data_IF_387714662311
#
_entry.id   IF_387714662311
#
_cell.length_a   1.000
_cell.length_b   1.000
_cell.length_c   1.000
_cell.angle_alpha   90.00
_cell.angle_beta   90.00
_cell.angle_gamma   90.00
#
_symmetry.space_group_name_H-M   'P 1'
#
loop_
_entity.id
_entity.type
_entity.pdbx_description
1 polymer ?
#
# COMPACT_ATOMS: atom_id res chain seq x y z
N UNK A 1 30.82 59.48 -25.51
CA UNK A 1 30.06 59.05 -25.02
C UNK A 1 30.64 59.94 -23.44
N UNK A 2 29.16 60.54 -23.01
CA UNK A 2 29.17 61.48 -21.98
C UNK A 2 29.42 61.02 -20.70
N UNK A 3 30.47 61.10 -19.74
CA UNK A 3 30.56 60.01 -18.84
C UNK A 3 29.24 60.47 -17.75
N UNK A 4 28.13 60.95 -17.99
CA UNK A 4 26.74 60.58 -17.11
C UNK A 4 26.17 59.90 -17.74
N UNK A 5 25.95 59.29 -18.73
CA UNK A 5 25.57 58.13 -19.56
C UNK A 5 26.13 56.54 -19.20
N UNK A 6 27.34 56.54 -18.93
CA UNK A 6 28.12 55.82 -18.45
C UNK A 6 27.80 55.43 -16.68
N UNK A 7 27.50 56.32 -16.09
CA UNK A 7 27.62 56.48 -14.52
C UNK A 7 25.98 56.00 -14.08
N UNK A 8 25.38 56.87 -15.02
CA UNK A 8 23.81 56.18 -14.83
C UNK A 8 23.61 54.36 -15.01
N UNK A 9 24.20 53.98 -16.17
CA UNK A 9 24.11 52.88 -16.56
C UNK A 9 24.49 51.86 -15.49
N UNK A 10 26.09 52.55 -15.03
CA UNK A 10 26.74 51.60 -14.19
C UNK A 10 25.42 51.69 -12.85
N UNK A 11 25.06 53.00 -12.55
CA UNK A 11 24.02 52.96 -11.19
C UNK A 11 22.97 52.13 -11.38
N UNK A 12 22.81 51.55 -12.52
CA UNK A 12 21.38 50.73 -12.62
C UNK A 12 21.34 49.36 -12.83
N UNK A 13 22.58 49.05 -13.14
CA UNK A 13 23.59 47.99 -13.08
C UNK A 13 23.57 47.52 -11.74
N UNK A 14 24.36 48.17 -10.51
CA UNK A 14 24.37 48.19 -8.95
C UNK A 14 22.71 48.15 -8.34
N UNK A 15 21.86 48.71 -9.45
CA UNK A 15 20.74 48.88 -7.98
C UNK A 15 19.96 47.41 -8.53
N UNK A 16 20.32 47.00 -9.88
CA UNK A 16 19.41 45.74 -10.50
C UNK A 16 20.28 44.62 -9.68
N UNK A 17 21.64 44.25 -9.59
CA UNK A 17 22.19 43.25 -8.90
C UNK A 17 22.19 43.51 -7.52
N UNK A 18 21.62 44.30 -6.95
CA UNK A 18 21.02 44.52 -5.63
C UNK A 18 20.40 44.02 -4.97
N UNK A 19 18.61 44.68 -6.17
CA UNK A 19 17.42 44.18 -5.99
C UNK A 19 17.35 42.17 -6.29
N UNK A 20 18.42 42.31 -7.51
CA UNK A 20 18.09 40.47 -7.32
C UNK A 20 19.06 39.84 -6.60
N UNK A 21 19.81 40.41 -5.56
CA UNK A 21 20.43 39.78 -4.44
C UNK A 21 19.28 39.66 -3.43
N UNK A 22 18.55 40.79 -3.32
CA UNK A 22 17.72 40.38 -2.23
C UNK A 22 16.39 39.44 -2.14
N UNK A 23 16.08 40.04 -3.46
CA UNK A 23 15.21 38.69 -3.90
C UNK A 23 15.12 37.43 -3.90
N UNK A 24 16.78 37.30 -4.06
CA UNK A 24 17.13 35.78 -3.59
C UNK A 24 17.19 35.69 -2.70
N UNK A 25 17.43 36.30 -1.67
CA UNK A 25 17.76 36.22 0.02
C UNK A 25 16.22 36.16 0.51
N UNK A 26 15.18 36.28 0.23
CA UNK A 26 13.76 36.55 0.54
C UNK A 26 13.34 35.27 0.10
N UNK A 27 13.71 34.79 -1.02
CA UNK A 27 13.26 33.41 -1.77
C UNK A 27 13.73 32.13 -1.20
N UNK A 28 14.83 32.15 -0.67
CA UNK A 28 15.73 31.20 0.20
C UNK A 28 15.08 31.33 1.30
N UNK A 29 14.82 32.03 2.15
CA UNK A 29 13.97 32.62 3.05
C UNK A 29 12.92 31.60 3.38
N UNK A 30 11.77 32.50 2.53
CA UNK A 30 10.37 32.01 2.24
C UNK A 30 10.87 30.27 2.12
N UNK A 31 11.30 29.38 1.38
CA UNK A 31 11.76 28.46 0.97
C UNK A 31 11.83 27.75 2.02
N UNK A 32 12.79 28.20 2.84
CA UNK A 32 13.26 27.50 4.47
C UNK A 32 12.13 27.12 5.37
N UNK A 33 10.88 28.73 5.50
CA UNK A 33 10.27 28.70 6.27
C UNK A 33 9.19 27.61 5.59
N UNK A 34 8.95 27.43 4.77
CA UNK A 34 7.85 26.32 3.89
C UNK A 34 8.56 25.49 4.36
N UNK A 35 9.62 24.63 4.62
CA UNK A 35 10.21 23.34 4.48
C UNK A 35 10.00 23.47 6.33
N UNK A 36 10.29 24.18 6.85
CA UNK A 36 10.33 24.37 8.45
C UNK A 36 8.45 24.12 9.04
N UNK A 37 7.50 24.59 8.26
CA UNK A 37 6.68 24.23 8.36
C UNK A 37 5.65 22.75 8.23
N UNK A 38 6.30 22.66 6.80
CA UNK A 38 6.22 20.75 6.67
C UNK A 38 6.99 19.76 7.68
N UNK A 39 7.70 20.45 7.91
CA UNK A 39 8.78 19.27 8.98
C UNK A 39 7.76 19.09 10.25
N UNK A 40 7.32 20.51 10.37
CA UNK A 40 6.60 20.70 11.83
C UNK A 40 5.37 19.86 11.80
N UNK A 41 4.73 19.96 10.81
CA UNK A 41 3.10 18.92 9.88
C UNK A 41 3.34 17.35 10.51
N UNK A 42 4.77 17.03 10.01
CA UNK A 42 5.13 16.01 9.65
C UNK A 42 5.16 15.22 11.24
N UNK A 43 6.12 16.04 11.92
CA UNK A 43 6.59 15.68 13.14
C UNK A 43 5.20 15.63 14.27
N UNK A 44 4.11 16.22 13.76
CA UNK A 44 2.84 16.39 14.65
C UNK A 44 2.21 15.04 14.38
N UNK A 45 2.08 14.57 12.99
CA UNK A 45 1.62 12.99 12.62
C UNK A 45 2.29 12.12 12.89
N UNK A 46 3.53 12.19 12.87
CA UNK A 46 4.50 11.33 13.76
C UNK A 46 4.29 10.98 14.89
N UNK A 47 4.16 11.75 15.99
CA UNK A 47 3.92 11.74 16.86
C UNK A 47 2.18 11.11 17.63
N UNK A 48 1.26 11.82 16.60
CA UNK A 48 0.12 11.03 16.60
C UNK A 48 0.10 9.74 16.40
N UNK A 49 0.81 9.06 15.32
CA UNK A 49 0.70 7.96 14.96
C UNK A 49 1.35 6.95 16.20
N UNK A 50 2.29 7.25 16.28
CA UNK A 50 2.98 6.73 17.51
C UNK A 50 1.92 6.41 18.97
N UNK A 51 1.61 7.75 19.44
CA UNK A 51 0.66 7.54 20.17
C UNK A 51 -0.80 6.61 20.09
N UNK A 52 -1.07 6.81 18.93
CA UNK A 52 -2.13 6.01 18.14
C UNK A 52 -1.88 4.49 18.49
N UNK A 53 -0.60 4.03 17.80
CA UNK A 53 -0.41 2.93 18.03
C UNK A 53 -0.07 2.17 19.32
N UNK A 54 0.37 2.80 20.25
CA UNK A 54 0.69 2.43 22.03
C UNK A 54 -0.81 2.61 22.86
N UNK A 55 -1.20 3.20 21.96
CA UNK A 55 -3.07 3.26 22.32
C UNK A 55 -3.81 2.27 22.08
N UNK A 56 -3.89 1.84 20.63
CA UNK A 56 -4.33 0.67 20.34
C UNK A 56 -3.54 -0.81 20.64
N UNK A 57 -2.83 -1.11 21.67
CA UNK A 57 -2.16 -2.00 22.30
C UNK A 57 -2.73 -1.54 23.63
N UNK A 58 -3.09 -0.90 24.07
CA UNK A 58 -4.09 -0.43 25.43
C UNK A 58 -4.97 -0.88 25.30
N UNK A 59 -5.81 -0.46 24.57
CA UNK A 59 -7.19 -0.88 23.93
C UNK A 59 -7.43 -2.42 23.84
N UNK A 60 -6.46 -2.98 23.55
CA UNK A 60 -6.86 -4.61 23.07
C UNK A 60 -6.82 -5.31 24.68
N UNK A 61 -5.70 -4.78 25.67
CA UNK A 61 -5.05 -5.07 26.45
C UNK A 61 -6.63 -4.57 27.22
N UNK A 62 -7.34 -4.21 27.70
CA UNK A 62 -8.51 -3.58 28.25
C UNK A 62 -9.56 -4.11 28.07
N UNK A 63 -10.14 -4.51 26.51
CA UNK A 63 -10.95 -5.21 26.11
C UNK A 63 -11.04 -6.93 26.55
N UNK A 64 -9.69 -7.62 26.94
CA UNK A 64 -9.54 -9.02 27.04
C UNK A 64 -9.68 -8.66 28.52
N UNK A 65 -9.57 -7.79 29.10
CA UNK A 65 -9.98 -7.88 30.62
C UNK A 65 -8.09 -7.84 31.24
N UNK A 66 -7.31 -7.49 30.70
CA UNK A 66 -6.29 -7.78 31.14
C UNK A 66 -4.86 -7.27 30.93
N UNK A 67 -3.91 -6.89 32.28
CA UNK A 67 -3.03 -6.30 32.68
C UNK A 67 -1.54 -6.52 31.74
N UNK A 68 -1.19 -5.35 31.05
CA UNK A 68 -0.07 -5.33 30.32
C UNK A 68 0.91 -3.94 30.89
N UNK A 69 2.37 -4.44 31.01
CA UNK A 69 3.33 -3.13 31.03
C UNK A 69 3.43 -2.34 29.97
N UNK A 70 2.42 -1.34 30.17
CA UNK A 70 2.79 0.24 29.33
C UNK A 70 3.94 0.41 29.27
N UNK A 71 5.21 0.07 30.08
CA UNK A 71 6.12 0.93 29.49
C UNK A 71 7.38 0.35 28.53
N UNK A 72 7.18 -1.17 29.04
CA UNK A 72 7.79 -2.17 28.19
C UNK A 72 6.83 -2.31 26.46
N UNK A 73 5.44 -1.83 26.83
CA UNK A 73 5.00 -1.79 25.17
C UNK A 73 5.66 -0.66 24.49
N UNK A 74 5.47 0.11 25.50
CA UNK A 74 6.48 1.54 24.55
C UNK A 74 7.71 1.67 24.23
N UNK A 75 8.43 0.74 25.03
CA UNK A 75 10.07 0.70 24.31
C UNK A 75 9.49 -0.65 23.00
N UNK A 76 8.89 -1.43 23.06
CA UNK A 76 9.12 -2.40 21.97
C UNK A 76 8.51 -1.82 20.49
N UNK A 77 7.06 -0.87 21.03
CA UNK A 77 6.45 -0.44 19.51
C UNK A 77 7.70 0.35 19.16
N UNK A 78 8.54 1.59 19.78
CA UNK A 78 9.17 2.31 19.29
C UNK A 78 10.51 1.65 18.74
N UNK A 79 10.98 0.35 18.96
CA UNK A 79 11.98 -0.32 18.63
C UNK A 79 11.41 -1.15 17.50
N UNK A 80 10.57 -1.20 17.50
CA UNK A 80 9.55 -2.12 16.10
C UNK A 80 9.41 -0.57 14.94
N UNK A 81 9.16 0.34 15.21
CA UNK A 81 8.84 0.93 14.36
C UNK A 81 10.56 1.66 13.73
N UNK A 82 11.68 1.79 14.58
CA UNK A 82 12.81 2.02 14.04
C UNK A 82 13.64 0.56 13.30
N UNK A 83 12.73 -0.09 13.04
CA UNK A 83 13.08 -1.49 12.48
C UNK A 83 13.19 -1.32 10.80
N UNK A 84 14.24 -2.29 10.25
CA UNK A 84 14.05 -1.82 8.36
C UNK A 84 14.29 -2.88 8.07
N UNK A 85 13.25 -3.10 6.52
CA UNK A 85 13.76 -4.38 5.56
C UNK A 85 14.76 -4.04 4.97
N UNK A 86 15.82 -4.20 4.98
CA UNK A 86 17.11 -4.73 4.18
C UNK A 86 17.01 -5.96 2.67
N UNK A 87 16.32 -5.26 1.72
CA UNK A 87 16.86 -5.86 0.44
C UNK A 87 17.47 -6.82 0.14
N UNK A 88 17.36 -7.86 -0.43
CA UNK A 88 18.41 -8.58 -1.07
C UNK A 88 19.46 -8.47 -1.81
N UNK A 89 20.24 -8.21 -1.93
CA UNK A 89 22.11 -7.66 -3.01
C UNK A 89 20.92 -8.53 -4.58
N UNK A 90 21.49 -7.66 -6.04
CA UNK A 90 20.61 -7.88 -6.53
C UNK A 90 21.81 -7.90 -7.80
N UNK A 91 23.41 -7.92 -7.84
CA UNK A 91 24.43 -8.63 -8.17
C UNK A 91 24.08 -9.65 -9.31
N UNK A 92 23.38 -10.62 -8.60
CA UNK A 92 23.18 -11.56 -9.98
C UNK A 92 21.73 -11.61 -9.53
N UNK A 93 21.02 -11.25 -10.66
CA UNK A 93 19.50 -11.09 -10.76
C UNK A 93 18.98 -12.65 -10.74
N UNK A 94 19.44 -13.72 -10.88
CA UNK A 94 18.93 -14.75 -10.77
C UNK A 94 18.70 -15.12 -9.35
N UNK A 95 17.70 -15.87 -9.41
CA UNK A 95 17.30 -16.43 -7.83
C UNK A 95 16.55 -15.04 -6.96
N UNK A 96 16.40 -13.69 -7.35
CA UNK A 96 16.31 -12.42 -6.16
C UNK A 96 15.08 -12.67 -5.87
N UNK A 97 13.93 -13.27 -6.21
CA UNK A 97 12.49 -12.91 -6.40
C UNK A 97 12.04 -14.65 -5.39
N UNK A 98 13.03 -15.74 -5.46
CA UNK A 98 13.00 -16.19 -3.94
C UNK A 98 13.63 -15.76 -2.98
N UNK A 99 14.78 -15.11 -3.10
CA UNK A 99 15.57 -14.85 -1.70
C UNK A 99 14.13 -13.67 -1.26
N UNK A 100 13.66 -12.60 -2.12
CA UNK A 100 13.19 -11.43 -1.94
C UNK A 100 11.65 -11.93 -0.85
N UNK A 101 10.96 -13.33 -1.31
CA UNK A 101 9.70 -13.80 -0.79
C UNK A 101 10.20 -14.54 0.68
N UNK A 102 11.45 -15.16 0.69
CA UNK A 102 11.84 -15.56 2.13
C UNK A 102 12.27 -14.37 3.17
N UNK A 103 12.53 -13.55 2.72
CA UNK A 103 12.86 -12.55 3.58
C UNK A 103 11.54 -11.91 3.51
N UNK A 104 10.75 -11.79 2.83
CA UNK A 104 9.26 -10.82 3.52
C UNK A 104 8.51 -11.67 4.01
N UNK A 105 8.62 -13.10 4.09
CA UNK A 105 8.07 -14.25 5.13
C UNK A 105 8.36 -14.23 6.54
N UNK A 106 9.71 -13.73 6.45
CA UNK A 106 10.44 -13.94 7.36
C UNK A 106 10.16 -12.71 8.23
N UNK A 107 10.76 -11.20 7.65
CA UNK A 107 10.05 -10.21 8.42
C UNK A 107 8.40 -10.76 9.04
N UNK A 108 7.33 -10.62 8.04
CA UNK A 108 5.90 -11.14 8.84
C UNK A 108 5.68 -11.88 9.54
N UNK A 109 6.65 -13.21 9.33
CA UNK A 109 6.29 -13.99 10.64
C UNK A 109 7.28 -13.61 12.01
N UNK A 110 7.88 -13.00 12.00
CA UNK A 110 8.87 -12.57 12.99
C UNK A 110 7.89 -11.18 13.61
N UNK A 111 7.82 -10.24 13.18
CA UNK A 111 6.75 -9.23 13.33
C UNK A 111 5.67 -9.53 14.11
N UNK A 112 5.21 -10.68 13.50
CA UNK A 112 3.73 -11.62 13.79
C UNK A 112 4.40 -11.96 15.28
N UNK A 113 5.19 -12.46 15.84
CA UNK A 113 5.68 -12.95 16.82
C UNK A 113 5.90 -12.48 17.86
N UNK A 114 6.19 -11.06 17.04
CA UNK A 114 6.74 -9.71 18.26
C UNK A 114 5.59 -9.06 18.96
N UNK A 115 4.39 -8.86 17.94
CA UNK A 115 2.99 -8.66 18.52
C UNK A 115 2.26 -9.48 19.30
N UNK A 116 2.58 -10.77 19.16
CA UNK A 116 1.85 -11.90 19.85
C UNK A 116 2.68 -11.85 21.19
N UNK A 117 4.02 -11.63 21.07
CA UNK A 117 4.67 -11.55 22.26
C UNK A 117 4.25 -10.39 23.32
N UNK A 118 3.70 -9.06 23.04
CA UNK A 118 3.28 -8.64 23.27
C UNK A 118 1.79 -8.63 24.10
N UNK A 119 1.21 -8.82 23.61
CA UNK A 119 -0.69 -9.19 23.61
C UNK A 119 -0.98 -10.56 23.22
N UNK A 120 -0.76 -11.56 23.78
CA UNK A 120 -0.65 -13.20 23.65
C UNK A 120 -2.32 -13.64 23.58
N UNK A 121 -2.48 -13.00 24.06
CA UNK A 121 -4.54 -12.72 24.39
C UNK A 121 -4.98 -12.11 23.13
N UNK A 122 -3.95 -11.68 22.48
CA UNK A 122 -5.19 -11.08 21.07
C UNK A 122 -5.58 -12.31 19.90
N UNK A 123 -7.04 -12.02 19.56
CA UNK A 123 -7.19 -12.76 18.60
C UNK A 123 -6.47 -12.46 17.18
N UNK A 124 -6.53 -13.27 16.21
CA UNK A 124 -5.08 -13.35 14.78
C UNK A 124 -5.57 -11.97 14.40
N UNK A 125 -7.12 -11.87 13.95
CA UNK A 125 -7.30 -10.01 13.33
C UNK A 125 -6.73 -9.16 14.10
N UNK A 126 -6.84 -8.89 15.19
CA UNK A 126 -6.28 -8.21 16.41
C UNK A 126 -4.74 -7.99 15.98
N UNK A 127 -4.04 -9.11 16.23
CA UNK A 127 -2.43 -8.90 15.96
C UNK A 127 -2.01 -8.60 14.53
N UNK A 128 -2.76 -9.08 13.18
CA UNK A 128 -1.95 -8.90 12.42
C UNK A 128 -2.84 -7.35 12.10
N UNK A 129 -4.19 -6.81 12.49
CA UNK A 129 -4.01 -5.32 12.07
C UNK A 129 -3.40 -4.53 12.66
N UNK A 130 -2.74 -5.20 14.03
CA UNK A 130 -1.50 -4.21 14.71
C UNK A 130 -0.60 -4.16 14.13
N UNK A 131 -0.22 -5.41 13.32
CA UNK A 131 1.21 -5.64 12.26
C UNK A 131 0.65 -4.35 11.69
N UNK A 132 -0.29 -3.97 10.44
CA UNK A 132 -0.70 -3.33 9.55
C UNK A 132 -0.58 -1.76 10.16
N UNK A 133 -1.08 -1.46 11.85
CA UNK A 133 -0.99 -0.42 12.45
C UNK A 133 0.75 0.11 12.33
N UNK A 134 1.40 -1.03 13.01
CA UNK A 134 2.65 -0.93 13.16
C UNK A 134 3.54 -0.04 11.65
N UNK A 135 3.66 -0.90 10.72
CA UNK A 135 3.65 -0.55 9.54
C UNK A 135 3.62 0.60 9.07
N UNK A 136 2.55 1.18 8.97
CA UNK A 136 2.01 2.70 8.72
C UNK A 136 2.57 3.72 9.79
N UNK A 137 2.58 2.98 11.31
CA UNK A 137 3.32 4.45 11.68
C UNK A 137 5.05 3.80 11.68
N UNK A 138 5.81 3.38 11.07
CA UNK A 138 7.13 2.53 11.10
C UNK A 138 7.49 3.85 9.46
N UNK A 139 6.81 3.81 8.49
CA UNK A 139 6.23 4.48 6.82
C UNK A 139 6.34 5.90 7.22
N UNK A 140 5.61 6.19 8.24
CA UNK A 140 5.51 8.03 8.90
C UNK A 140 6.87 8.42 9.26
N UNK A 141 7.01 7.49 10.70
CA UNK A 141 8.66 7.91 11.11
C UNK A 141 9.83 7.94 9.70
N UNK A 142 9.81 7.14 8.81
CA UNK A 142 10.87 6.91 8.04
C UNK A 142 10.83 8.43 7.29
N UNK A 143 9.98 8.94 6.92
CA UNK A 143 9.42 10.01 5.48
C UNK A 143 9.54 11.19 6.40
N UNK A 144 9.56 11.18 7.75
CA UNK A 144 9.53 12.33 8.94
C UNK A 144 11.72 12.34 8.98
N UNK A 145 11.53 11.14 9.25
CA UNK A 145 13.55 11.39 9.51
C UNK A 145 14.14 12.18 8.22
N UNK A 146 14.12 11.59 7.26
CA UNK A 146 14.56 11.34 5.85
C UNK A 146 14.52 12.80 5.74
N UNK A 147 12.82 13.80 5.95
CA UNK A 147 12.50 15.26 5.29
C UNK A 147 13.48 15.41 5.83
N UNK A 148 13.85 15.65 7.30
CA UNK A 148 14.34 16.15 8.89
C UNK A 148 15.62 15.85 8.22
N UNK A 149 16.35 15.02 8.03
CA UNK A 149 17.73 14.81 7.35
C UNK A 149 18.24 15.80 6.03
N UNK A 150 17.64 15.55 5.08
CA UNK A 150 17.81 16.36 4.23
C UNK A 150 17.59 17.62 3.97
N UNK A 151 17.13 18.10 4.77
CA UNK A 151 16.91 19.85 5.01
C UNK A 151 17.81 20.11 6.35
N UNK A 152 18.46 19.28 7.52
CA UNK A 152 19.62 19.55 7.95
C UNK A 152 21.27 19.47 6.95
N UNK A 153 21.26 18.91 6.64
CA UNK A 153 22.26 18.39 4.88
C UNK A 153 22.06 19.98 4.42
N UNK A 154 21.05 20.60 3.43
CA UNK A 154 20.33 21.50 2.95
C UNK A 154 21.26 23.13 4.01
N UNK A 155 20.74 23.33 5.27
CA UNK A 155 20.95 23.85 6.06
C UNK A 155 22.53 24.26 6.36
N UNK A 156 23.28 22.93 6.72
CA UNK A 156 24.24 22.76 7.10
C UNK A 156 25.54 23.42 5.76
N UNK A 157 25.08 22.77 4.70
CA UNK A 157 26.11 23.39 3.40
C UNK A 157 25.53 24.57 2.65
N UNK A 158 24.75 24.95 3.65
CA UNK A 158 24.15 26.32 2.95
C UNK A 158 23.81 25.78 1.62
N UNK A 159 23.12 24.83 0.91
CA UNK A 159 22.96 24.77 -0.41
C UNK A 159 21.71 24.39 -0.85
N UNK A 160 21.84 25.56 -1.61
CA UNK A 160 20.13 26.36 -2.18
C UNK A 160 19.21 25.02 -3.24
N UNK A 161 20.33 24.48 -3.92
CA UNK A 161 19.62 23.40 -4.36
C UNK A 161 19.25 22.21 -4.39
N UNK A 162 19.85 21.58 -2.74
CA UNK A 162 19.32 20.73 -1.99
C UNK A 162 17.91 21.13 -1.40
N UNK A 163 17.82 22.39 -0.90
CA UNK A 163 16.47 22.58 -0.41
C UNK A 163 15.53 23.18 -1.66
N UNK A 164 15.78 23.15 -2.34
CA UNK A 164 15.07 23.65 -3.13
C UNK A 164 14.35 22.38 -4.00
N UNK A 165 15.34 21.38 -4.01
CA UNK A 165 14.96 20.16 -4.96
C UNK A 165 13.96 19.50 -3.56
N UNK A 166 14.26 19.53 -1.84
CA UNK A 166 13.16 19.31 -0.87
C UNK A 166 12.02 19.94 -1.33
N UNK A 167 11.92 21.34 -1.01
CA UNK A 167 10.45 22.12 -1.20
C UNK A 167 9.26 21.54 -2.55
N UNK A 168 10.12 21.19 -3.73
CA UNK A 168 9.91 20.68 -4.78
C UNK A 168 8.66 19.70 -4.82
N UNK A 169 9.49 18.66 -4.35
CA UNK A 169 8.86 17.26 -3.51
C UNK A 169 8.21 17.19 -2.15
N UNK A 170 7.99 18.21 -1.41
CA UNK A 170 7.38 18.02 -0.10
C UNK A 170 5.53 18.22 -0.61
N UNK A 171 5.02 18.61 -1.40
CA UNK A 171 3.45 18.36 -2.11
C UNK A 171 3.48 16.65 -2.45
N UNK A 172 4.18 16.10 -3.08
CA UNK A 172 4.05 14.59 -2.96
C UNK A 172 4.17 13.97 -1.52
N UNK A 173 5.32 14.01 -0.93
CA UNK A 173 5.41 13.79 0.50
C UNK A 173 4.72 13.69 1.09
N UNK A 174 3.91 15.02 1.19
CA UNK A 174 2.73 15.40 2.26
C UNK A 174 1.49 14.30 1.48
N UNK A 175 1.13 14.01 0.30
CA UNK A 175 -0.02 13.22 -0.09
C UNK A 175 0.44 11.80 0.69
N UNK A 176 1.83 10.92 0.26
CA UNK A 176 1.94 9.77 1.04
C UNK A 176 1.39 9.66 2.65
N UNK A 177 2.05 11.28 3.43
CA UNK A 177 2.05 10.95 4.90
C UNK A 177 1.11 11.21 5.21
N UNK A 178 -0.21 11.75 4.23
CA UNK A 178 -1.41 11.95 4.54
C UNK A 178 -2.29 10.20 4.06
N UNK A 179 -2.13 9.69 3.63
CA UNK A 179 -2.25 8.31 3.25
C UNK A 179 -2.48 7.41 4.40
N UNK A 180 -0.74 7.56 4.75
CA UNK A 180 -0.21 6.73 5.95
C UNK A 180 -1.39 7.16 7.48
N UNK A 181 -1.37 8.42 7.49
CA UNK A 181 -1.90 9.35 8.53
C UNK A 181 -4.04 8.48 8.51
N UNK A 182 -4.29 8.62 7.62
CA UNK A 182 -6.09 7.92 7.42
C UNK A 182 -5.73 6.59 7.62
N UNK A 183 -4.60 5.99 7.23
CA UNK A 183 -4.38 3.96 7.56
C UNK A 183 -4.33 3.96 9.03
N UNK A 184 -3.97 4.99 9.81
CA UNK A 184 -4.01 4.67 11.76
C UNK A 184 -5.05 4.80 12.13
N UNK A 185 -6.63 5.12 11.51
CA UNK A 185 -7.68 4.74 11.83
C UNK A 185 -8.40 3.58 11.87
N UNK A 186 -7.90 3.33 10.37
CA UNK A 186 -8.60 1.79 9.71
C UNK A 186 -8.15 0.56 10.73
N UNK A 187 -6.80 0.48 10.43
CA UNK A 187 -5.98 -0.68 11.29
C UNK A 187 -6.17 -0.88 12.64
N UNK A 188 -6.01 0.51 13.02
CA UNK A 188 -6.77 0.43 14.95
C UNK A 188 -8.22 -0.34 14.83
N UNK A 189 -9.18 0.02 13.77
CA UNK A 189 -10.40 -0.04 14.06
C UNK A 189 -10.82 -1.46 13.16
N UNK A 190 -9.84 -1.73 12.27
CA UNK A 190 -9.99 -2.75 11.63
C UNK A 190 -11.29 -2.96 10.57
N UNK A 191 -11.18 -1.53 10.04
CA UNK A 191 -12.40 -1.14 8.70
C UNK A 191 -11.53 -1.14 7.68
N UNK A 192 -12.45 -1.71 6.40
CA UNK A 192 -11.61 -2.27 5.44
C UNK A 192 -10.97 -0.26 4.72
N UNK A 193 -10.07 -0.82 3.71
CA UNK A 193 -9.47 0.27 3.25
C UNK A 193 -10.07 0.09 1.52
N UNK A 194 -9.44 1.70 1.58
CA UNK A 194 -9.36 1.22 -0.50
C UNK A 194 -8.61 -0.05 -0.95
N UNK A 195 -7.91 -0.51 -0.71
CA UNK A 195 -6.90 -1.49 -0.90
C UNK A 195 -7.99 -2.75 -1.02
N UNK A 196 -8.82 -2.42 -0.26
CA UNK A 196 -9.98 -3.74 -0.02
C UNK A 196 -10.60 -4.00 -1.01
N UNK A 197 -10.65 -2.89 -2.10
CA UNK A 197 -11.70 -3.43 -3.22
C UNK A 197 -11.63 -4.69 -3.88
N UNK A 198 -10.21 -5.29 -4.54
CA UNK A 198 -9.86 -6.29 -4.66
C UNK A 198 -10.57 -7.53 -4.10
N UNK A 199 -10.53 -7.74 -2.87
CA UNK A 199 -10.87 -8.95 -1.58
C UNK A 199 -12.77 -8.47 -1.66
N UNK A 200 -12.97 -7.49 -2.02
CA UNK A 200 -14.38 -6.98 -1.94
C UNK A 200 -14.88 -7.55 -2.92
N UNK A 201 -15.06 -7.41 -3.98
CA UNK A 201 -14.80 -7.79 -5.89
C UNK A 201 -15.36 -8.96 -5.31
N UNK A 202 -14.09 -10.34 -4.95
CA UNK A 202 -14.36 -11.60 -5.16
C UNK A 202 -15.29 -11.84 -3.99
N UNK A 203 -15.50 -11.77 -3.12
CA UNK A 203 -15.91 -12.07 -1.47
C UNK A 203 -17.78 -11.59 -2.22
N UNK A 204 -17.92 -10.56 -2.90
CA UNK A 204 -19.11 -10.26 -3.65
C UNK A 204 -19.43 -11.16 -4.59
N UNK A 205 -18.34 -11.84 -5.46
CA UNK A 205 -18.41 -12.81 -6.39
C UNK A 205 -19.04 -13.98 -5.80
N UNK A 206 -18.65 -14.28 -4.84
CA UNK A 206 -19.01 -15.62 -3.85
C UNK A 206 -19.98 -15.78 -3.25
N UNK A 207 -20.52 -14.50 -2.85
CA UNK A 207 -21.89 -14.16 -2.39
C UNK A 207 -23.11 -14.59 -2.87
N UNK A 208 -22.42 -14.04 -4.33
CA UNK A 208 -23.83 -14.39 -5.45
C UNK A 208 -23.99 -15.28 -6.19
N UNK A 209 -23.14 -16.26 -6.58
CA UNK A 209 -22.61 -17.20 -7.00
C UNK A 209 -22.58 -19.05 -6.40
N UNK A 210 -22.13 -18.45 -5.33
CA UNK A 210 -21.15 -19.36 -4.31
C UNK A 210 -22.35 -19.70 -3.15
N UNK A 211 -23.26 -19.98 -3.57
CA UNK A 211 -24.16 -20.43 -1.96
C UNK A 211 -24.16 -21.74 -1.89
N UNK A 212 -23.55 -22.03 -0.62
CA UNK A 212 -23.07 -23.74 -0.12
C UNK A 212 -21.76 -23.95 -0.10
N UNK A 213 -20.67 -23.16 -1.14
CA UNK A 213 -19.68 -23.61 -1.52
C UNK A 213 -18.92 -23.82 -0.59
N UNK A 214 -17.84 -24.84 -0.26
CA UNK A 214 -16.80 -24.93 0.52
C UNK A 214 -15.77 -23.82 0.41
N UNK A 215 -15.37 -23.77 1.77
CA UNK A 215 -14.12 -22.29 1.63
C UNK A 215 -12.75 -23.39 2.19
N UNK A 216 -11.74 -23.17 1.22
CA UNK A 216 -10.78 -24.10 1.57
C UNK A 216 -9.59 -23.02 1.81
N UNK A 217 -8.41 -23.08 3.10
CA UNK A 217 -7.57 -22.83 2.88
C UNK A 217 -6.35 -23.34 2.24
N UNK A 218 -5.94 -22.68 1.35
CA UNK A 218 -4.80 -23.30 0.38
C UNK A 218 -3.44 -23.19 0.40
N UNK A 219 -3.37 -21.75 0.98
CA UNK A 219 -1.94 -21.31 1.12
C UNK A 219 -1.92 -20.61 2.64
N UNK A 220 -0.69 -19.79 3.23
CA UNK A 220 -0.96 -18.98 4.21
C UNK A 220 -1.53 -18.05 3.88
N UNK A 221 -2.62 -17.82 4.85
CA UNK A 221 -3.48 -16.63 4.88
C UNK A 221 -4.48 -16.38 3.57
N UNK A 222 -4.72 -17.41 2.66
CA UNK A 222 -5.41 -17.36 1.74
C UNK A 222 -6.72 -18.51 1.11
N UNK A 223 -7.72 -18.24 1.01
CA UNK A 223 -9.00 -18.61 0.96
C UNK A 223 -9.32 -19.09 -0.67
N UNK A 224 -9.51 -20.05 -1.10
CA UNK A 224 -10.20 -20.81 -2.20
C UNK A 224 -11.73 -21.71 -2.26
N UNK A 225 -12.27 -20.59 -3.21
CA UNK A 225 -14.25 -21.44 -3.22
C UNK A 225 -13.92 -21.23 -4.69
N UNK A 226 -14.40 -22.57 -5.01
CA UNK A 226 -15.18 -22.93 -6.20
C UNK A 226 -16.58 -23.01 -6.41
N UNK A 227 -16.82 -21.96 -7.63
CA UNK A 227 -17.98 -21.71 -7.91
C UNK A 227 -18.78 -22.17 -8.62
N UNK A 228 -19.83 -23.10 -8.98
CA UNK A 228 -20.64 -22.77 -10.42
C UNK A 228 -21.02 -21.30 -11.32
N UNK A 229 -20.78 -21.39 -12.74
CA UNK A 229 -21.34 -20.23 -13.62
C UNK A 229 -21.22 -20.15 -14.67
N UNK A 230 -21.93 -20.39 -15.25
CA UNK A 230 -22.51 -20.71 -16.51
C UNK A 230 -22.07 -21.73 -17.51
N UNK A 231 -22.05 -22.92 -17.05
CA UNK A 231 -21.48 -23.88 -17.14
C UNK A 231 -19.88 -24.00 -17.13
N UNK A 232 -19.34 -23.05 -16.41
CA UNK A 232 -17.75 -22.72 -16.28
C UNK A 232 -17.43 -23.25 -14.98
N UNK A 233 -16.26 -23.12 -14.19
CA UNK A 233 -16.03 -23.33 -12.64
C UNK A 233 -14.78 -22.49 -12.58
N UNK A 234 -15.35 -20.81 -11.38
CA UNK A 234 -14.60 -20.32 -11.36
C UNK A 234 -14.15 -20.43 -9.98
N UNK A 235 -12.68 -20.72 -9.77
CA UNK A 235 -12.30 -21.12 -8.75
C UNK A 235 -11.90 -19.27 -8.40
N UNK A 236 -12.18 -19.38 -6.99
CA UNK A 236 -12.02 -17.44 -6.41
C UNK A 236 -11.22 -17.80 -5.64
N UNK A 237 -10.07 -16.83 -5.42
CA UNK A 237 -9.21 -16.73 -4.66
C UNK A 237 -8.72 -15.35 -3.98
N UNK A 238 -8.91 -15.21 -2.71
CA UNK A 238 -8.17 -13.93 -2.07
C UNK A 238 -7.40 -14.03 -0.88
N UNK A 239 -7.17 -13.16 -0.23
CA UNK A 239 -6.60 -13.58 1.59
C UNK A 239 -7.67 -13.19 2.36
N UNK A 240 -7.34 -14.46 3.22
CA UNK A 240 -8.06 -14.62 4.16
C UNK A 240 -8.85 -13.61 5.32
N UNK A 241 -9.79 -13.19 5.19
CA UNK A 241 -10.38 -11.71 6.10
C UNK A 241 -11.00 -12.35 7.37
N UNK A 242 -11.53 -11.56 8.12
CA UNK A 242 -11.34 -9.89 7.95
C UNK A 242 -10.11 -9.14 8.75
N UNK A 243 -8.98 -10.12 8.92
CA UNK A 243 -7.32 -9.52 9.03
C UNK A 243 -6.80 -8.59 7.90
N UNK A 244 -6.17 -7.91 8.62
CA UNK A 244 -4.95 -6.89 7.79
C UNK A 244 -4.11 -7.84 7.17
N UNK A 245 -4.34 -8.28 6.09
CA UNK A 245 -3.48 -9.42 5.58
C UNK A 245 -3.71 -9.67 3.71
N UNK A 246 -2.60 -9.40 3.16
CA UNK A 246 -2.73 -9.70 1.95
C UNK A 246 -2.64 -11.03 0.82
N UNK A 247 -2.39 -12.34 2.11
CA UNK A 247 -2.06 -13.37 1.89
C UNK A 247 -1.27 -13.81 0.92
N UNK A 248 -0.89 -15.37 0.24
CA UNK A 248 0.29 -15.64 -0.69
C UNK A 248 -0.86 -16.46 -1.95
N UNK A 249 -0.71 -15.33 -1.86
CA UNK A 249 -2.06 -15.72 -3.82
C UNK A 249 -0.99 -16.10 -4.86
N UNK A 250 -0.13 -16.06 -4.80
CA UNK A 250 0.92 -16.92 -5.64
C UNK A 250 1.11 -18.38 -5.50
N UNK A 251 1.07 -18.79 -4.24
CA UNK A 251 1.19 -20.35 -3.54
C UNK A 251 -0.36 -20.57 -3.87
N UNK A 252 -1.22 -19.98 -4.10
CA UNK A 252 -2.86 -20.47 -4.03
C UNK A 252 -2.68 -20.63 -5.50
N UNK A 253 -2.50 -19.71 -6.49
CA UNK A 253 -2.99 -20.02 -8.18
C UNK A 253 -1.74 -21.35 -8.61
N UNK A 254 -0.78 -21.32 -7.90
CA UNK A 254 -0.17 -22.55 -8.30
C UNK A 254 -0.43 -24.10 -7.80
N UNK A 255 -1.32 -23.78 -6.37
CA UNK A 255 -1.81 -24.86 -6.05
C UNK A 255 -3.46 -25.13 -6.71
N UNK A 256 -4.12 -24.06 -7.34
CA UNK A 256 -5.15 -24.17 -8.51
C UNK A 256 -4.93 -24.85 -9.64
N UNK A 257 -3.49 -23.78 -10.56
CA UNK A 257 -3.15 -24.56 -11.23
C UNK A 257 -2.63 -26.42 -11.24
N UNK A 258 -1.96 -26.55 -10.29
CA UNK A 258 -1.56 -28.13 -9.96
C UNK A 258 -3.16 -29.06 -10.40
N UNK A 259 -4.15 -28.59 -9.64
CA UNK A 259 -5.73 -29.24 -9.71
C UNK A 259 -6.33 -29.08 -11.20
N UNK A 260 -6.69 -28.02 -11.70
CA UNK A 260 -7.06 -27.84 -12.66
C UNK A 260 -6.41 -27.48 -13.74
N UNK A 261 -6.27 -28.38 -15.15
CA UNK A 261 -5.51 -28.68 -15.66
C UNK A 261 -6.13 -27.99 -17.17
N UNK A 262 -7.38 -27.75 -17.22
CA UNK A 262 -8.14 -27.05 -18.37
C UNK A 262 -8.44 -25.41 -17.77
N UNK A 263 -7.91 -24.75 -17.33
CA UNK A 263 -7.90 -23.41 -16.76
C UNK A 263 -7.66 -22.10 -18.15
N UNK A 264 -8.22 -21.45 -18.51
CA UNK A 264 -8.76 -20.80 -20.04
C UNK A 264 -8.24 -19.87 -19.58
N UNK A 265 -8.22 -18.86 -18.19
CA UNK A 265 -7.77 -17.73 -18.25
C UNK A 265 -7.47 -17.30 -16.07
N UNK A 266 -6.78 -16.23 -15.99
CA UNK A 266 -6.97 -15.85 -14.61
C UNK A 266 -7.08 -14.10 -14.74
N UNK A 267 -8.30 -14.34 -14.14
CA UNK A 267 -8.32 -12.98 -14.11
C UNK A 267 -7.82 -12.25 -12.48
N UNK A 268 -7.37 -11.19 -12.50
CA UNK A 268 -7.07 -10.45 -11.19
C UNK A 268 -7.66 -9.13 -10.87
N UNK A 269 -8.68 -9.09 -10.14
CA UNK A 269 -8.78 -7.37 -9.87
C UNK A 269 -8.29 -7.06 -8.50
N UNK A 270 -8.06 -5.44 -8.36
CA UNK A 270 -6.71 -5.11 -7.87
C UNK A 270 -7.32 -3.30 -7.71
N UNK A 271 -6.67 -2.69 -6.67
CA UNK A 271 -6.21 -1.46 -6.81
C UNK A 271 -5.86 -0.65 -7.78
N UNK A 272 -5.81 0.46 -8.28
CA UNK A 272 -4.70 0.79 -9.06
C UNK A 272 -4.30 2.93 -8.79
N UNK A 273 -3.57 3.19 -9.05
CA UNK A 273 -2.72 4.42 -8.78
C UNK A 273 -3.89 4.77 -9.94
N UNK A 274 -4.44 6.25 -9.88
CA UNK A 274 -5.39 6.84 -10.69
C UNK A 274 -4.28 8.26 -10.91
N UNK A 275 -4.74 8.67 -12.14
CA UNK A 275 -3.81 9.49 -12.47
C UNK A 275 -4.64 11.15 -11.99
N UNK A 276 -3.44 12.29 -12.00
CA UNK A 276 -4.95 13.70 -11.00
C UNK A 276 -6.08 13.85 -12.27
N UNK A 277 -6.25 13.76 -13.63
CA UNK A 277 -7.01 13.64 -14.35
C UNK A 277 -7.68 12.87 -14.24
N UNK A 278 -7.80 11.70 -13.62
CA UNK A 278 -8.75 10.59 -13.72
C UNK A 278 -9.51 10.73 -12.19
N UNK A 279 -10.75 10.09 -12.96
CA UNK A 279 -12.14 10.25 -11.38
C UNK A 279 -11.92 8.66 -10.49
N UNK A 280 -11.64 8.61 -9.21
CA UNK A 280 -11.57 7.65 -8.22
C UNK A 280 -12.80 6.61 -8.56
N UNK A 281 -12.74 5.32 -8.51
CA UNK A 281 -13.64 4.42 -8.69
C UNK A 281 -13.89 3.75 -10.34
N UNK A 282 -13.34 4.70 -11.39
CA UNK A 282 -12.71 4.20 -12.11
C UNK A 282 -12.46 2.80 -13.11
N UNK A 283 -13.15 2.49 -13.81
CA UNK A 283 -12.72 0.58 -14.07
C UNK A 283 -11.96 0.88 -15.24
N UNK A 284 -10.50 -0.23 -15.25
CA UNK A 284 -9.67 0.00 -16.17
C UNK A 284 -9.36 -1.52 -16.54
N UNK A 285 -9.51 -1.97 -17.85
CA UNK A 285 -9.05 -3.59 -18.21
C UNK A 285 -7.59 -3.29 -18.65
N UNK A 286 -7.03 -4.69 -18.47
CA UNK A 286 -5.39 -4.50 -18.59
C UNK A 286 -5.22 -6.27 -18.81
N UNK A 287 -3.97 -6.38 -19.41
CA UNK A 287 -3.64 -7.41 -19.62
C UNK A 287 -1.96 -7.73 -19.06
N UNK A 288 -2.44 -8.62 -18.64
CA UNK A 288 -0.71 -9.39 -17.10
C UNK A 288 -1.88 -9.51 -15.50
N UNK A 289 -0.74 -9.93 -14.91
CA UNK A 289 -1.22 -9.42 -13.52
C UNK A 289 -1.38 -8.00 -13.02
N UNK A 290 -2.23 -7.80 -11.77
CA UNK A 290 -2.54 -6.43 -11.08
C UNK A 290 -1.95 -6.98 -10.24
N UNK A 291 -0.96 -6.78 -9.26
CA UNK A 291 -0.39 -6.98 -7.80
C UNK A 291 0.17 -6.09 -7.60
N UNK A 292 0.19 -4.81 -6.50
CA UNK A 292 1.30 -3.99 -6.18
C UNK A 292 2.58 -5.04 -5.37
N UNK A 293 2.87 -3.97 -4.57
CA UNK A 293 4.09 -4.32 -3.06
C UNK A 293 5.56 -4.37 -4.24
N UNK A 294 5.89 -5.53 -3.70
CA UNK A 294 7.71 -6.05 -4.21
C UNK A 294 7.51 -6.62 -5.70
N UNK A 295 6.63 -7.29 -6.47
CA UNK A 295 6.52 -7.98 -7.32
C UNK A 295 7.03 -9.56 -7.30
N UNK A 296 6.93 -10.02 -6.27
CA UNK A 296 7.28 -11.27 -6.00
C UNK A 296 5.95 -11.82 -6.13
N UNK A 297 4.87 -11.85 -5.99
CA UNK A 297 3.86 -12.63 -6.50
C UNK A 297 3.45 -12.96 -7.81
N UNK A 298 3.87 -11.07 -8.40
CA UNK A 298 3.43 -10.78 -9.77
C UNK A 298 4.34 -11.92 -10.41
N UNK A 299 5.48 -11.83 -10.25
CA UNK A 299 5.96 -12.70 -10.77
C UNK A 299 6.23 -14.12 -10.97
N UNK A 300 6.20 -14.48 -9.84
CA UNK A 300 5.70 -16.36 -9.50
C UNK A 300 4.12 -16.37 -10.32
N UNK A 301 3.54 -15.75 -10.53
CA UNK A 301 1.94 -16.17 -11.20
C UNK A 301 2.65 -16.10 -13.01
N UNK A 302 3.00 -14.68 -13.31
CA UNK A 302 3.46 -14.58 -14.34
C UNK A 302 4.31 -15.53 -15.37
N UNK A 303 5.30 -16.21 -14.24
CA UNK A 303 6.24 -17.43 -14.60
C UNK A 303 4.97 -19.00 -14.54
N UNK A 304 4.44 -18.85 -13.90
CA UNK A 304 3.74 -20.28 -13.86
C UNK A 304 2.20 -19.96 -14.99
N UNK A 305 1.77 -19.35 -15.20
CA UNK A 305 0.82 -18.79 -16.63
C UNK A 305 1.76 -18.89 -17.74
N UNK A 306 2.68 -18.25 -17.50
CA UNK A 306 3.55 -18.15 -19.15
C UNK A 306 3.99 -19.97 -19.63
N UNK A 307 4.44 -20.05 -18.28
CA UNK A 307 5.16 -21.82 -18.05
C UNK A 307 3.35 -23.03 -18.57
N UNK A 308 2.03 -22.04 -18.42
CA UNK A 308 0.85 -23.20 -18.64
C UNK A 308 0.49 -22.37 -19.94
N UNK A 309 1.11 -21.50 -20.76
CA UNK A 309 0.96 -21.21 -21.78
C UNK A 309 -1.12 -20.56 -21.57
N UNK A 310 -1.44 -19.58 -20.90
CA UNK A 310 -2.62 -19.23 -19.74
C UNK A 310 -2.80 -17.69 -19.90
N UNK A 311 -3.54 -17.53 -20.37
CA UNK A 311 -4.20 -15.87 -20.13
C UNK A 311 -4.16 -15.18 -19.33
N UNK A 312 -3.26 -14.09 -19.27
CA UNK A 312 -3.48 -13.29 -18.14
C UNK A 312 -4.71 -11.86 -18.18
N UNK A 313 -5.71 -11.45 -17.46
CA UNK A 313 -6.26 -10.50 -17.34
C UNK A 313 -6.10 -9.68 -16.21
N UNK A 314 -6.40 -8.10 -15.86
CA UNK A 314 -6.48 -7.80 -14.80
C UNK A 314 -7.82 -6.94 -14.98
N UNK A 315 -8.77 -6.43 -13.95
CA UNK A 315 -9.56 -5.25 -13.88
C UNK A 315 -9.15 -4.53 -12.82
N UNK A 316 -8.69 -3.67 -12.92
CA UNK A 316 -8.29 -1.99 -11.90
C UNK A 316 -9.26 -1.57 -11.48
N UNK A 317 -9.49 -0.55 -10.38
CA UNK A 317 -10.08 0.08 -10.15
C UNK A 317 -9.22 1.22 -9.74
N UNK A 318 -9.76 2.15 -9.88
CA UNK A 318 -8.54 3.39 -9.64
C UNK A 318 -9.08 4.36 -8.27
N UNK A 319 -8.05 4.48 -8.04
CA UNK A 319 -8.04 5.68 -6.98
C UNK A 319 -6.75 6.23 -6.67
N UNK A 320 -6.74 7.20 -5.58
CA UNK A 320 -5.47 8.15 -5.15
C UNK A 320 -4.73 6.95 -4.10
N UNK A 321 -3.63 7.09 -3.92
CA UNK A 321 -2.69 6.57 -2.48
C UNK A 321 -3.59 7.11 -0.85
N UNK A 322 -3.99 8.06 -0.93
CA UNK A 322 -4.44 8.17 0.04
C UNK A 322 -6.04 7.29 -0.05
N UNK A 323 -6.43 7.40 -0.93
CA UNK A 323 -8.24 6.56 -0.59
C UNK A 323 -7.72 5.16 -0.86
N UNK A 324 -6.61 4.56 -0.84
CA UNK A 324 -6.05 3.48 -0.74
C UNK A 324 -5.64 2.70 0.41
N UNK A 325 -4.85 3.45 0.96
CA UNK A 325 -5.43 3.54 2.88
C UNK A 325 -5.94 3.85 3.54
N UNK A 326 -6.92 4.81 3.20
CA UNK A 326 -8.28 5.26 4.04
C UNK A 326 -8.95 4.44 4.00
N UNK A 327 -9.87 4.52 4.98
CA UNK A 327 -11.00 4.07 5.05
C UNK A 327 -12.21 3.65 3.99
N UNK A 328 -12.51 2.96 3.04
CA UNK A 328 -12.76 2.79 2.02
C UNK A 328 -14.56 4.10 2.03
N UNK A 329 -14.58 4.46 0.77
CA UNK A 329 -15.33 5.55 0.46
C UNK A 329 -16.62 5.21 -0.34
N UNK A 330 -17.60 5.87 -0.69
CA UNK A 330 -19.07 5.14 -1.52
C UNK A 330 -18.64 4.93 -2.81
N UNK A 331 -17.91 5.25 -3.53
CA UNK A 331 -17.00 6.21 -4.87
C UNK A 331 -16.33 4.40 -5.15
N UNK A 332 -15.49 4.43 -3.99
CA UNK A 332 -14.84 2.96 -4.49
C UNK A 332 -15.78 1.94 -3.96
N UNK A 333 -16.48 1.75 -3.57
CA UNK A 333 -17.35 0.62 -2.94
C UNK A 333 -18.72 0.52 -4.02
N UNK A 334 -18.62 1.71 -3.99
CA UNK A 334 -19.84 1.55 -5.55
C UNK A 334 -18.78 0.88 -6.96
N UNK A 335 -18.04 1.33 -7.12
CA UNK A 335 -16.95 1.04 -8.02
C UNK A 335 -16.73 -0.72 -8.17
N UNK A 336 -16.80 -1.10 -6.89
CA UNK A 336 -16.82 -2.58 -6.64
C UNK A 336 -18.22 -3.48 -7.41
N UNK A 337 -19.11 -2.66 -7.56
CA UNK A 337 -20.03 -3.66 -8.45
C UNK A 337 -20.00 -3.29 -9.59
N UNK A 338 -19.59 -2.34 -10.33
CA UNK A 338 -18.68 -2.11 -11.74
C UNK A 338 -17.84 -2.89 -11.94
N UNK A 339 -16.76 -3.42 -11.15
CA UNK A 339 -15.90 -4.26 -11.43
C UNK A 339 -16.25 -5.89 -11.57
N UNK A 340 -17.28 -6.04 -10.37
CA UNK A 340 -17.92 -7.44 -10.93
C UNK A 340 -18.40 -7.64 -12.22
N UNK A 341 -19.75 -6.51 -12.45
CA UNK A 341 -19.76 -6.82 -13.82
C UNK A 341 -19.01 -6.89 -15.20
N UNK A 342 -17.95 -5.88 -14.68
CA UNK A 342 -17.23 -5.95 -16.24
C UNK A 342 -16.09 -7.41 -15.96
N UNK A 343 -16.43 -8.26 -14.89
CA UNK A 343 -16.02 -9.61 -14.37
C UNK A 343 -16.73 -10.56 -14.90
N UNK A 344 -17.84 -10.79 -14.75
CA UNK A 344 -18.84 -11.36 -15.56
C UNK A 344 -18.79 -11.03 -16.95
N UNK A 345 -18.74 -9.94 -17.38
CA UNK A 345 -18.58 -9.80 -19.02
C UNK A 345 -17.35 -10.52 -19.90
N UNK A 346 -16.01 -10.54 -19.04
CA UNK A 346 -15.18 -10.99 -19.55
C UNK A 346 -14.91 -12.52 -19.70
N UNK A 347 -15.66 -12.83 -17.95
CA UNK A 347 -15.77 -14.10 -18.30
C UNK A 347 -16.35 -14.59 -19.50
N UNK A 348 -17.59 -14.44 -19.60
CA UNK A 348 -18.37 -14.87 -21.07
C UNK A 348 -17.64 -14.43 -22.19
N UNK A 349 -17.17 -13.67 -22.75
CA UNK A 349 -16.38 -13.37 -23.39
C UNK A 349 -15.06 -13.79 -23.93
N UNK A 350 -14.19 -13.84 -23.23
CA UNK A 350 -12.97 -14.51 -22.80
C UNK A 350 -12.77 -16.43 -22.50
N UNK A 351 -13.65 -16.75 -22.25
CA UNK A 351 -13.79 -18.02 -21.83
C UNK A 351 -14.55 -19.51 -22.58
N UNK A 352 -14.88 -20.40 -22.82
CA UNK A 352 -15.69 -21.41 -23.50
C UNK A 352 -15.86 -22.36 -21.87
N UNK A 353 -17.62 -22.52 -22.45
CA UNK A 353 -18.69 -23.50 -21.43
C UNK A 353 -16.93 -24.99 -21.32
N UNK A 354 -17.32 -25.20 -20.14
CA UNK A 354 -16.39 -26.32 -19.43
C UNK A 354 -14.99 -25.85 -18.82
N UNK A 355 -14.55 -25.10 -19.21
CA UNK A 355 -12.43 -24.02 -18.95
C UNK A 355 -13.16 -23.76 -17.04
N UNK A 356 -12.25 -23.75 -16.81
CA UNK A 356 -11.75 -23.07 -15.30
C UNK A 356 -11.31 -21.83 -15.79
N UNK A 357 -11.67 -20.95 -14.96
CA UNK A 357 -11.56 -19.77 -14.43
C UNK A 357 -11.22 -19.12 -13.31
N UNK A 358 -9.74 -18.78 -13.29
CA UNK A 358 -9.34 -18.46 -11.84
C UNK A 358 -9.66 -16.59 -11.76
N UNK A 359 -10.06 -16.48 -10.60
CA UNK A 359 -10.17 -15.32 -10.05
C UNK A 359 -9.85 -14.69 -8.95
N UNK A 360 -8.74 -13.80 -8.74
CA UNK A 360 -7.71 -13.42 -7.67
C UNK A 360 -8.40 -12.04 -7.28
N UNK A 361 -9.02 -11.72 -6.11
CA UNK A 361 -8.92 -11.14 -5.46
C UNK A 361 -7.86 -10.20 -4.93
N UNK A 362 -7.09 -9.15 -5.53
CA UNK A 362 -6.03 -8.67 -4.81
C UNK A 362 -6.25 -7.51 -3.68
N UNK A 363 -5.20 -7.22 -2.57
CA UNK A 363 -5.64 -6.37 -1.58
C UNK A 363 -5.43 -7.06 0.14
N UNK A 364 -5.47 -5.99 0.51
CA UNK A 364 -5.52 -6.05 1.71
C UNK A 364 -7.07 -6.52 2.33
N UNK A 365 -7.26 -7.52 3.04
CA UNK A 365 -8.71 -7.85 3.35
C UNK A 365 -9.43 -7.65 4.74
N UNK A 366 -8.86 -6.35 5.15
CA UNK A 366 -8.61 -6.36 6.76
C UNK A 366 -10.31 -5.45 6.97
N UNK A 367 -11.08 -6.03 7.68
CA UNK A 367 -12.78 -5.68 7.49
C UNK A 367 -13.62 -6.56 6.45
N UNK A 368 -12.62 -7.46 5.93
CA UNK A 368 -13.54 -8.37 4.94
C UNK A 368 -13.76 -9.46 5.04
N UNK A 369 -14.99 -9.74 5.29
CA UNK A 369 -15.24 -11.38 5.66
C UNK A 369 -14.91 -12.49 3.76
N UNK A 370 -14.81 -13.52 4.27
CA UNK A 370 -14.75 -14.80 3.41
C UNK A 370 -16.26 -14.67 2.64
#
# INVERSE_FOLDING_TARGET
MDGQGAMEVLTWIILLTLFAYLNREFEIWRMISEIETYIAAFRSIRDKALRCTINSFKEIAVKNEKKIDVKKIEERVLSLVETRFISPTDLDPQGIVEKLKHLVRTTNRTVENEVRMLIPFASKVEIENMKDLIGATQAINEIYKEVDHIYRIGRKFKSMWILMQLNALLPFITQSMKAFESSLEAFANGYPVGDSVGPIVAAKFIRKYGNGTEIKEVAKDTIMVEVPYKERKIVVIKAKGPAGVTGSLDDAVEYALSVYKNTGIIITVDASSKLESEKSGSICDGFGVAIGGLGVEKFNIEKIATKAKIPLYAVLIKMSEEEALSVINKTLFDATDKALANIERVIEERSKPGEVIILVGVGNTIGVYP
#
